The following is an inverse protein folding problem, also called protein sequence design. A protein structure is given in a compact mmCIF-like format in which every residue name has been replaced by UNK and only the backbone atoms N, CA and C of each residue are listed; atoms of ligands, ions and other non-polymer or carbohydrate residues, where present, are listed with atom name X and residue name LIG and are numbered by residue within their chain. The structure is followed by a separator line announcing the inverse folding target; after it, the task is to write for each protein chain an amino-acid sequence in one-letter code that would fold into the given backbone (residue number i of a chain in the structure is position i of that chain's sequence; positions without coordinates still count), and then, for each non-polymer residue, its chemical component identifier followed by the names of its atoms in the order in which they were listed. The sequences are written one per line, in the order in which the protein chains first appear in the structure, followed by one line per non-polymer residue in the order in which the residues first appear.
data_IF_374518827598
#
_entry.id   IF_374518827598
#
_cell.length_a   1.000
_cell.length_b   1.000
_cell.length_c   1.000
_cell.angle_alpha   90.00
_cell.angle_beta   90.00
_cell.angle_gamma   90.00
#
_symmetry.space_group_name_H-M   'P 1'
#
loop_
_entity.id
_entity.type
_entity.pdbx_description
1 polymer ?
#
# COMPACT_ATOMS: atom_id res chain seq x y z
N UNK A 1 6.19 -2.50 10.79
CA UNK A 1 5.27 -2.85 9.74
C UNK A 1 4.86 -0.95 9.27
N UNK A 2 4.59 -0.18 10.32
CA UNK A 2 3.38 1.06 10.06
C UNK A 2 5.23 1.68 9.45
N UNK A 3 6.10 1.96 10.17
CA UNK A 3 7.26 2.95 10.05
C UNK A 3 7.18 2.24 8.11
N UNK A 4 7.59 0.51 7.74
CA UNK A 4 7.74 0.06 6.41
C UNK A 4 6.58 0.87 5.58
N UNK A 5 5.16 0.93 5.49
CA UNK A 5 4.27 1.64 4.95
C UNK A 5 4.47 2.75 4.81
N UNK A 6 5.20 3.64 5.91
CA UNK A 6 4.69 5.49 5.69
C UNK A 6 6.40 5.25 4.81
N UNK A 7 7.49 4.24 5.32
CA UNK A 7 8.68 4.72 4.04
C UNK A 7 8.13 4.48 2.47
N UNK A 8 7.36 3.27 2.66
CA UNK A 8 6.80 3.28 1.18
C UNK A 8 6.48 3.51 0.24
N UNK A 9 5.16 4.79 1.13
CA UNK A 9 4.41 5.67 0.70
C UNK A 9 5.08 6.94 0.03
N UNK A 10 6.34 7.42 1.19
CA UNK A 10 7.33 8.33 0.79
C UNK A 10 7.89 8.18 0.03
N UNK A 11 8.52 7.39 -0.60
CA UNK A 11 9.33 7.07 -1.07
C UNK A 11 9.68 7.36 -2.60
N UNK A 12 8.49 7.94 -3.42
CA UNK A 12 8.59 8.78 -4.67
C UNK A 12 8.91 10.03 -4.31
N UNK A 13 8.95 10.79 -3.02
CA UNK A 13 9.53 11.69 -2.46
C UNK A 13 10.92 12.18 -1.91
N UNK A 14 11.60 11.00 -1.99
CA UNK A 14 12.63 10.56 -1.61
C UNK A 14 14.17 9.73 -2.32
N UNK A 15 13.29 9.23 -3.44
CA UNK A 15 14.18 8.43 -4.13
C UNK A 15 13.19 8.90 -5.82
N UNK A 16 14.51 9.22 -6.83
CA UNK A 16 13.78 9.10 -7.91
C UNK A 16 13.36 7.61 -8.60
N UNK A 17 12.63 7.88 -9.42
CA UNK A 17 11.75 6.90 -9.63
C UNK A 17 10.98 7.03 -10.99
N UNK A 18 10.42 6.01 -11.92
CA UNK A 18 9.05 6.62 -12.92
C UNK A 18 8.27 6.21 -12.75
N UNK A 19 7.43 6.65 -11.44
CA UNK A 19 6.37 6.80 -11.08
C UNK A 19 6.68 8.07 -9.96
N UNK A 20 6.96 9.09 -9.89
CA UNK A 20 7.05 10.47 -9.13
C UNK A 20 5.53 10.82 -8.36
N UNK A 21 5.09 9.94 -7.75
CA UNK A 21 3.83 10.53 -7.47
C UNK A 21 4.14 11.10 -5.99
N UNK A 22 3.72 12.92 -6.12
CA UNK A 22 3.73 13.55 -4.88
C UNK A 22 2.40 13.19 -4.27
N UNK A 23 2.71 13.69 -2.92
CA UNK A 23 1.38 13.66 -1.86
C UNK A 23 0.55 14.44 -1.93
N UNK A 24 0.72 15.55 -2.49
CA UNK A 24 -0.33 16.28 -3.24
C UNK A 24 -1.37 16.07 -4.82
N UNK A 25 -0.68 14.90 -5.00
CA UNK A 25 -1.00 14.30 -6.22
C UNK A 25 -2.27 12.72 -5.69
N UNK A 26 -1.72 12.12 -4.31
CA UNK A 26 -3.09 11.32 -3.79
C UNK A 26 -4.25 11.69 -3.77
N UNK A 27 -4.31 13.65 -3.14
CA UNK A 27 -5.12 14.36 -2.71
C UNK A 27 -6.35 14.08 -4.11
N UNK A 28 -5.39 15.00 -5.21
CA UNK A 28 -6.22 15.12 -6.34
C UNK A 28 -6.65 13.65 -7.20
N UNK A 29 -6.35 12.81 -6.96
CA UNK A 29 -6.55 11.11 -7.38
C UNK A 29 -7.53 10.67 -6.91
N UNK A 30 -7.52 10.75 -5.34
CA UNK A 30 -7.93 9.79 -4.35
C UNK A 30 -9.34 10.29 -3.93
N UNK A 31 -9.17 11.78 -3.58
CA UNK A 31 -10.00 12.16 -2.64
C UNK A 31 -11.40 13.04 -3.79
N UNK A 32 -11.98 12.23 -4.10
CA UNK A 32 -13.56 13.37 -4.89
C UNK A 32 -14.36 14.13 -4.35
N UNK A 33 -14.11 14.52 -3.08
CA UNK A 33 -14.85 14.90 -2.00
C UNK A 33 -14.22 15.64 -0.97
N UNK A 34 -14.21 16.54 -0.49
CA UNK A 34 -13.48 17.26 0.72
C UNK A 34 -13.68 16.77 1.72
N UNK A 35 -14.98 16.14 2.06
CA UNK A 35 -15.39 15.50 3.07
C UNK A 35 -14.72 13.96 3.15
N UNK A 36 -14.37 13.38 1.93
CA UNK A 36 -14.23 11.93 1.83
C UNK A 36 -12.76 11.71 1.76
N UNK A 37 -11.45 12.34 2.92
CA UNK A 37 -10.42 12.43 2.20
C UNK A 37 -9.47 11.30 3.43
N UNK A 38 -10.43 9.57 3.86
CA UNK A 38 -10.03 9.33 4.82
C UNK A 38 -9.46 7.93 3.39
N UNK A 39 -8.15 7.49 3.43
CA UNK A 39 -7.55 7.04 2.86
C UNK A 39 -7.19 5.86 3.33
N UNK A 40 -7.61 4.48 2.62
CA UNK A 40 -7.06 3.01 3.17
C UNK A 40 -6.03 2.50 2.08
N UNK A 41 -5.09 2.19 3.09
CA UNK A 41 -3.63 1.89 3.23
C UNK A 41 -3.27 0.14 2.91
N UNK A 42 -2.79 -0.51 2.35
CA UNK A 42 -3.00 -1.45 1.69
C UNK A 42 -1.14 -1.93 1.99
N UNK A 43 -0.98 -2.99 2.39
CA UNK A 43 0.55 -3.23 2.28
C UNK A 43 0.77 -4.97 1.95
N UNK A 44 1.71 -5.02 0.99
CA UNK A 44 1.85 -7.16 0.91
C UNK A 44 3.29 -6.57 0.27
N UNK A 45 4.51 -7.06 0.57
CA UNK A 45 3.85 -8.72 1.30
C UNK A 45 4.13 -8.50 2.75
N UNK A 46 3.79 -9.01 3.87
CA UNK A 46 3.90 -9.02 5.32
C UNK A 46 4.60 -10.70 5.29
N UNK A 47 5.62 -10.92 5.14
CA UNK A 47 6.54 -12.09 5.88
C UNK A 47 7.31 -11.89 6.83
N UNK A 48 7.60 -13.39 7.75
CA UNK A 48 8.81 -13.43 7.94
C UNK A 48 9.84 -13.49 7.97
N UNK A 49 10.66 -12.99 8.17
CA UNK A 49 12.52 -12.88 7.52
C UNK A 49 13.27 -14.51 7.08
N UNK A 50 12.75 -15.24 8.15
CA UNK A 50 12.55 -16.68 7.92
C UNK A 50 12.17 -17.34 6.39
N UNK A 51 10.64 -17.00 6.74
CA UNK A 51 10.35 -17.46 4.99
C UNK A 51 10.47 -16.11 3.74
N UNK A 52 10.96 -15.07 4.00
CA UNK A 52 11.61 -15.01 2.78
C UNK A 52 12.76 -15.29 2.44
N UNK A 53 13.55 -15.59 2.77
CA UNK A 53 14.61 -16.58 1.99
C UNK A 53 14.04 -17.95 1.44
N UNK A 54 13.05 -18.23 1.47
CA UNK A 54 12.68 -19.53 1.02
C UNK A 54 11.48 -19.52 -0.20
N UNK A 55 10.85 -18.45 -0.17
CA UNK A 55 9.83 -18.14 -0.69
C UNK A 55 9.95 -16.89 -1.83
N UNK A 56 9.95 -16.69 -3.09
CA UNK A 56 10.08 -15.95 -4.20
C UNK A 56 8.44 -15.64 -4.27
N UNK A 57 8.26 -14.75 -4.30
CA UNK A 57 7.14 -14.46 -4.62
C UNK A 57 6.80 -12.99 -6.00
N UNK A 58 5.84 -13.51 -7.05
CA UNK A 58 6.08 -12.71 -8.10
C UNK A 58 5.25 -11.39 -7.90
N UNK A 59 5.22 -10.83 -9.14
CA UNK A 59 4.43 -9.17 -9.03
C UNK A 59 2.99 -9.70 -8.82
N UNK A 60 2.57 -10.25 -9.59
CA UNK A 60 1.00 -10.83 -9.47
C UNK A 60 0.90 -11.27 -8.38
N UNK A 61 1.22 -12.40 -7.38
CA UNK A 61 1.19 -12.80 -5.99
C UNK A 61 0.90 -11.55 -5.10
N UNK A 62 1.96 -10.78 -4.87
CA UNK A 62 2.00 -9.53 -4.07
C UNK A 62 0.83 -8.43 -4.21
N UNK A 63 0.40 -8.59 -5.93
CA UNK A 63 -0.37 -7.30 -6.05
C UNK A 63 -1.91 -7.97 -5.39
N UNK A 64 -2.11 -9.56 -5.67
CA UNK A 64 -3.55 -10.31 -5.19
C UNK A 64 -3.71 -10.10 -3.62
N UNK A 65 -1.98 -10.26 -3.10
CA UNK A 65 -2.40 -10.13 -2.07
C UNK A 65 -2.63 -9.06 -1.22
N UNK A 66 -2.28 -7.69 -2.03
CA UNK A 66 -2.98 -6.16 -1.73
C UNK A 66 -4.36 -5.89 -1.35
N UNK A 67 -4.79 -6.75 -2.00
CA UNK A 67 -6.64 -6.91 -2.02
C UNK A 67 -6.74 -7.70 -0.61
N UNK A 68 -6.09 -8.40 -0.23
CA UNK A 68 -6.67 -9.42 0.99
C UNK A 68 -7.24 -8.27 2.08
N UNK A 69 -8.42 -8.98 3.23
CA UNK A 69 -8.30 -8.04 3.90
C UNK A 69 -7.20 -7.83 5.13
N UNK A 70 -6.42 -8.92 4.54
CA UNK A 70 -5.33 -9.27 5.66
C UNK A 70 -4.17 -8.28 6.10
N UNK A 71 -4.09 -7.87 4.48
CA UNK A 71 -3.01 -6.91 4.09
C UNK A 71 -3.26 -5.43 4.31
N UNK A 72 -4.79 -5.26 5.26
CA UNK A 72 -5.40 -3.80 5.14
C UNK A 72 -4.82 -3.24 6.63
N UNK A 73 -4.31 -1.65 6.35
CA UNK A 73 -4.10 -0.90 7.90
C UNK A 73 -5.06 -0.61 8.35
N UNK A 74 -6.19 -0.65 8.11
CA UNK A 74 -7.55 -0.67 8.76
C UNK A 74 -8.32 -2.04 9.23
N UNK A 75 -9.71 -2.19 9.95
CA UNK A 75 -10.26 -3.18 10.17
C UNK A 75 -11.76 -2.77 9.02
N UNK A 76 -11.57 -2.95 8.02
CA UNK A 76 -12.58 -2.88 6.95
C UNK A 76 -12.22 -4.05 6.15
N UNK A 77 -13.24 -4.36 5.24
CA UNK A 77 -13.06 -5.09 4.32
C UNK A 77 -13.97 -4.54 2.86
N UNK A 78 -12.83 -4.05 2.10
CA UNK A 78 -13.15 -3.53 0.58
C UNK A 78 -14.42 -4.17 -0.01
N UNK A 79 -14.91 -5.12 0.03
CA UNK A 79 -15.88 -6.25 -0.71
C UNK A 79 -17.15 -5.94 -0.32
N UNK A 80 -17.39 -4.69 0.85
CA UNK A 80 -18.67 -4.93 1.78
C UNK A 80 -18.85 -3.21 1.59
N UNK A 81 -18.78 -2.64 0.36
CA UNK A 81 -18.63 -1.22 -0.20
C UNK A 81 -20.20 -0.57 0.78
#
# INVERSE_FOLDING_TARGET
LIAQVISSLTASLRFDGALNVDITEFQTNLVPYPRIHFMLSSYAPVISAEKAYHEQLSVAEITNSAFEPSSMMAKCDPRHG
#
